data_IF_232825696391
#
_entry.id   IF_232825696391
#
_cell.length_a   1.000
_cell.length_b   1.000
_cell.length_c   1.000
_cell.angle_alpha   90.00
_cell.angle_beta   90.00
_cell.angle_gamma   90.00
#
_symmetry.space_group_name_H-M   'P 1'
#
loop_
_entity.id
_entity.type
_entity.pdbx_description
1 polymer ?
#
# COMPACT_ATOMS: atom_id res chain seq x y z
N UNK A 1 21.37 23.59 12.71
CA UNK A 1 20.56 23.85 13.85
C UNK A 1 19.65 23.56 13.62
N UNK A 2 18.91 24.44 12.58
CA UNK A 2 17.24 24.31 11.82
C UNK A 2 16.63 22.57 11.93
N UNK A 3 18.14 21.77 10.75
CA UNK A 3 17.16 20.38 10.93
C UNK A 3 17.24 19.56 12.13
N UNK A 4 18.26 20.25 13.45
CA UNK A 4 17.84 19.23 14.72
C UNK A 4 16.76 19.99 15.12
N UNK A 5 16.70 21.08 15.97
CA UNK A 5 15.14 22.04 16.29
C UNK A 5 14.13 21.43 15.40
N UNK A 6 14.28 20.82 14.15
CA UNK A 6 13.03 20.44 13.56
C UNK A 6 12.55 19.25 14.22
N UNK A 7 14.01 18.37 14.15
CA UNK A 7 13.73 17.08 14.37
C UNK A 7 12.93 16.84 16.03
N UNK A 8 13.77 17.67 16.63
CA UNK A 8 13.39 17.89 18.12
C UNK A 8 12.04 18.29 18.27
N UNK A 9 11.88 19.30 17.97
CA UNK A 9 10.40 19.34 18.00
C UNK A 9 9.17 18.92 17.25
N UNK A 10 9.61 17.65 16.68
CA UNK A 10 8.61 16.76 15.56
C UNK A 10 8.74 15.59 16.78
N UNK A 11 9.62 15.22 17.42
CA UNK A 11 9.87 14.09 18.38
C UNK A 11 9.15 14.32 19.96
N UNK A 12 9.61 15.65 20.12
CA UNK A 12 8.78 16.13 21.42
C UNK A 12 7.22 15.82 21.69
N UNK A 13 6.87 16.25 20.22
CA UNK A 13 5.04 15.92 20.16
C UNK A 13 4.57 14.73 20.05
N UNK A 14 5.52 13.90 19.33
CA UNK A 14 4.98 12.52 19.08
C UNK A 14 4.96 11.78 20.32
N UNK A 15 6.30 11.84 20.92
CA UNK A 15 6.48 11.80 22.23
C UNK A 15 5.37 11.97 23.30
N UNK A 16 5.22 13.12 23.24
CA UNK A 16 4.05 13.34 24.44
C UNK A 16 2.69 12.61 23.66
N UNK A 17 2.96 13.26 22.84
CA UNK A 17 1.12 12.13 22.49
C UNK A 17 0.71 11.12 22.71
N UNK A 18 1.43 9.96 23.04
CA UNK A 18 1.76 8.48 23.37
C UNK A 18 2.42 8.21 24.80
N UNK A 19 2.77 9.09 25.83
CA UNK A 19 2.94 9.39 27.70
C UNK A 19 1.80 8.75 27.77
N UNK A 20 2.21 7.80 28.87
CA UNK A 20 0.74 7.73 29.88
C UNK A 20 0.69 9.08 30.43
N UNK A 21 -0.86 9.65 31.01
CA UNK A 21 -1.19 10.54 31.62
C UNK A 21 -0.96 10.37 32.99
N UNK A 22 -1.03 9.45 33.70
CA UNK A 22 -0.75 8.53 34.90
C UNK A 22 0.39 8.36 35.19
N UNK A 23 1.50 8.50 34.14
CA UNK A 23 2.96 8.23 34.03
C UNK A 23 3.52 9.10 34.66
N UNK A 24 3.33 9.83 36.36
CA UNK A 24 4.55 11.01 36.84
C UNK A 24 5.58 11.17 36.42
N UNK A 25 6.19 9.62 36.82
CA UNK A 25 8.04 9.74 36.91
C UNK A 25 8.93 9.32 35.66
N UNK A 26 8.29 9.72 34.59
CA UNK A 26 8.88 8.89 32.96
C UNK A 26 10.26 10.00 33.28
N UNK A 27 11.40 9.57 32.84
CA UNK A 27 12.94 9.78 33.40
C UNK A 27 13.06 11.09 32.65
N UNK A 28 12.26 11.07 31.07
CA UNK A 28 12.18 12.04 29.85
C UNK A 28 11.26 12.90 29.94
N UNK A 29 10.22 13.11 31.09
CA UNK A 29 8.91 14.00 31.34
C UNK A 29 9.85 15.99 30.78
N UNK A 30 10.96 15.84 31.48
CA UNK A 30 11.47 17.37 31.16
C UNK A 30 11.91 17.42 30.00
N UNK A 31 12.21 16.68 29.26
CA UNK A 31 12.87 16.35 27.76
C UNK A 31 11.61 16.81 27.11
N UNK A 32 10.66 15.96 27.04
CA UNK A 32 9.36 15.77 26.35
C UNK A 32 8.80 17.24 26.42
N UNK A 33 8.55 17.33 27.62
CA UNK A 33 7.78 18.62 27.90
C UNK A 33 8.01 20.12 27.73
N UNK A 34 9.65 20.39 27.44
CA UNK A 34 10.21 20.89 26.72
C UNK A 34 10.10 21.14 25.33
N UNK A 35 10.56 20.57 24.71
CA UNK A 35 10.36 20.02 23.00
C UNK A 35 9.13 19.88 22.64
N UNK A 36 8.15 19.57 23.67
CA UNK A 36 6.57 19.90 22.48
C UNK A 36 6.34 21.20 23.20
N UNK A 37 7.05 21.64 23.82
CA UNK A 37 6.24 23.38 24.10
C UNK A 37 5.76 24.40 23.44
N UNK A 38 4.77 24.57 23.35
CA UNK A 38 4.65 25.96 22.12
C UNK A 38 6.00 26.88 22.11
N UNK A 39 6.10 27.38 22.84
CA UNK A 39 7.34 28.20 22.94
C UNK A 39 8.59 27.31 22.22
N UNK A 40 8.63 26.68 22.37
CA UNK A 40 9.80 25.36 21.42
C UNK A 40 9.46 25.06 19.65
N UNK A 41 8.17 25.13 19.54
CA UNK A 41 7.38 24.78 18.38
C UNK A 41 7.49 26.18 18.08
N UNK A 42 7.44 26.96 18.06
CA UNK A 42 7.17 28.93 17.95
C UNK A 42 8.79 28.85 17.01
N UNK A 43 9.86 29.00 18.37
CA UNK A 43 11.19 28.91 17.59
C UNK A 43 11.55 28.17 16.68
N UNK A 44 11.01 27.00 16.35
CA UNK A 44 11.55 25.79 15.42
C UNK A 44 11.35 26.93 13.98
N UNK A 45 9.95 26.52 13.94
CA UNK A 45 9.08 27.64 13.02
C UNK A 45 9.75 28.81 12.40
N UNK A 46 9.93 29.86 13.20
CA UNK A 46 10.92 30.99 13.15
C UNK A 46 11.92 30.86 13.00
N UNK A 47 12.59 29.40 12.95
CA UNK A 47 14.29 29.11 12.34
C UNK A 47 14.17 28.86 11.24
N UNK A 48 13.09 28.14 10.97
CA UNK A 48 12.59 27.24 9.36
C UNK A 48 12.29 28.92 8.35
N UNK A 49 11.30 29.35 8.95
CA UNK A 49 11.11 30.54 8.40
C UNK A 49 12.33 31.38 7.98
N UNK A 50 13.37 32.07 9.04
CA UNK A 50 14.34 32.40 8.75
C UNK A 50 15.38 31.96 7.44
N UNK A 51 15.58 30.56 7.65
CA UNK A 51 16.55 29.58 6.52
C UNK A 51 15.60 30.13 5.20
N UNK A 52 14.35 30.19 5.03
CA UNK A 52 13.82 30.67 4.01
C UNK A 52 14.09 31.91 3.33
N UNK A 53 13.84 32.57 4.38
CA UNK A 53 14.66 33.87 3.97
C UNK A 53 15.58 34.76 3.58
N UNK A 54 16.67 33.49 4.43
CA UNK A 54 17.85 33.80 3.85
C UNK A 54 18.46 33.24 2.83
N UNK A 55 17.41 32.12 2.40
CA UNK A 55 17.88 31.34 0.70
C UNK A 55 17.21 32.22 -0.18
N UNK A 56 16.37 33.05 -0.04
CA UNK A 56 15.90 34.04 -1.14
C UNK A 56 17.08 34.64 -2.52
N UNK A 57 18.17 34.59 -1.53
CA UNK A 57 18.86 35.55 -2.30
C UNK A 57 20.06 34.02 -2.98
N UNK A 58 19.67 33.21 -2.88
CA UNK A 58 20.78 31.95 -3.11
C UNK A 58 20.39 31.83 -4.62
N UNK A 59 21.60 31.25 -5.65
CA UNK A 59 21.53 30.82 -6.76
C UNK A 59 20.93 29.36 -6.78
N UNK A 60 20.81 28.85 -7.60
CA UNK A 60 19.96 26.93 -7.87
C UNK A 60 21.33 26.13 -7.26
N UNK A 61 22.25 26.34 -7.39
CA UNK A 61 23.65 25.87 -7.25
C UNK A 61 23.81 25.45 -5.42
N UNK A 62 23.78 27.44 -5.19
CA UNK A 62 23.69 27.17 -3.55
C UNK A 62 22.43 26.57 -2.65
N UNK A 63 21.32 26.69 -3.27
CA UNK A 63 20.12 25.81 -2.80
C UNK A 63 20.34 24.47 -3.05
N UNK A 64 20.63 23.93 -4.06
CA UNK A 64 20.83 22.27 -3.97
C UNK A 64 22.15 21.94 -2.79
N UNK A 65 23.23 22.94 -2.55
CA UNK A 65 24.01 22.46 -1.44
C UNK A 65 23.27 22.89 -0.15
N UNK A 66 22.43 23.41 0.02
CA UNK A 66 21.72 23.55 1.45
C UNK A 66 21.22 22.49 1.68
N UNK A 67 20.18 22.49 0.75
CA UNK A 67 19.41 21.23 0.78
C UNK A 67 20.32 19.61 1.11
N UNK A 68 21.09 19.71 0.07
CA UNK A 68 22.45 18.12 0.66
C UNK A 68 23.00 18.41 2.39
N UNK A 69 22.97 19.35 2.76
CA UNK A 69 23.61 19.87 3.77
C UNK A 69 22.75 19.41 4.80
N UNK A 70 21.27 19.94 4.67
CA UNK A 70 20.29 19.82 5.65
C UNK A 70 19.13 18.14 5.88
N UNK A 71 19.64 17.92 4.48
CA UNK A 71 19.37 16.36 4.26
C UNK A 71 20.65 15.72 5.07
N UNK A 72 21.46 15.80 4.75
CA UNK A 72 22.51 14.97 5.70
C UNK A 72 22.42 15.17 7.23
N UNK A 73 22.26 16.28 7.28
CA UNK A 73 22.15 17.05 9.29
C UNK A 73 20.93 15.86 9.60
N UNK A 74 19.70 15.44 8.98
CA UNK A 74 18.58 15.12 9.41
C UNK A 74 18.95 13.89 9.73
N UNK A 75 19.67 12.92 8.64
CA UNK A 75 20.38 11.63 8.47
C UNK A 75 21.07 11.75 9.45
N UNK A 76 22.18 12.57 10.47
CA UNK A 76 23.15 11.86 10.82
C UNK A 76 22.49 11.89 12.44
N UNK A 77 21.48 12.90 12.61
CA UNK A 77 20.60 12.73 13.77
C UNK A 77 19.74 11.41 13.95
N UNK A 78 19.17 11.01 12.62
CA UNK A 78 18.81 9.97 13.03
C UNK A 78 19.50 8.46 13.36
N UNK A 79 20.47 8.34 12.88
CA UNK A 79 21.82 7.50 12.45
C UNK A 79 22.23 7.59 14.74
N UNK A 80 22.07 9.00 15.11
CA UNK A 80 22.38 9.49 16.37
C UNK A 80 21.12 8.29 17.22
N UNK A 81 20.16 8.55 16.99
CA UNK A 81 19.05 7.81 17.81
C UNK A 81 19.06 6.36 17.89
N UNK A 82 19.32 5.83 16.53
CA UNK A 82 18.66 4.41 16.33
C UNK A 82 20.33 3.81 16.17
N UNK A 83 21.78 4.55 16.69
CA UNK A 83 22.47 3.96 17.43
C UNK A 83 22.54 3.66 18.89
N UNK A 84 20.93 3.97 19.62
CA UNK A 84 20.92 3.71 21.05
C UNK A 84 20.75 2.17 21.20
N UNK A 85 22.07 1.47 22.69
CA UNK A 85 21.55 0.29 22.59
C UNK A 85 20.04 -0.16 23.38
N UNK A 86 19.00 -1.17 22.88
CA UNK A 86 18.01 -1.29 23.51
C UNK A 86 18.29 -2.29 24.57
N UNK A 87 17.89 -2.37 25.49
CA UNK A 87 18.58 -3.31 26.60
C UNK A 87 17.21 -4.26 26.49
N UNK A 88 15.68 -3.98 26.19
CA UNK A 88 14.81 -4.41 26.31
C UNK A 88 14.13 -5.26 25.17
N UNK A 89 13.57 -5.97 24.82
CA UNK A 89 13.55 -6.71 23.60
C UNK A 89 12.22 -6.18 22.77
N UNK A 90 12.47 -5.74 21.88
CA UNK A 90 11.23 -4.87 20.72
C UNK A 90 10.59 -5.59 19.96
N UNK A 91 9.49 -5.06 19.51
CA UNK A 91 8.17 -5.20 18.41
C UNK A 91 8.49 -5.08 17.15
N UNK A 92 9.69 -3.81 17.13
CA UNK A 92 10.69 -3.71 15.83
C UNK A 92 12.02 -3.64 15.82
N UNK A 93 12.39 -3.57 14.85
CA UNK A 93 12.23 -4.03 13.81
C UNK A 93 11.77 -5.42 13.56
N UNK A 94 10.61 -5.66 12.74
CA UNK A 94 9.80 -6.98 12.81
C UNK A 94 11.02 -7.96 11.95
N UNK A 95 12.21 -8.01 11.64
CA UNK A 95 12.67 -8.93 10.70
C UNK A 95 14.01 -8.44 11.90
N UNK A 96 14.44 -8.08 12.87
CA UNK A 96 15.36 -8.28 14.17
C UNK A 96 15.03 -9.35 14.91
N UNK A 97 14.02 -10.09 15.54
CA UNK A 97 13.76 -10.86 16.26
C UNK A 97 13.24 -12.15 15.56
N UNK A 98 13.36 -12.37 13.78
CA UNK A 98 12.63 -13.33 12.90
C UNK A 98 13.65 -14.45 12.74
N UNK A 99 13.46 -15.42 13.39
CA UNK A 99 14.13 -16.75 13.59
C UNK A 99 13.91 -17.55 12.00
N UNK A 100 14.34 -17.38 10.94
CA UNK A 100 13.80 -18.17 9.61
C UNK A 100 14.24 -19.53 9.45
N UNK A 101 14.84 -20.25 10.49
CA UNK A 101 14.48 -21.60 10.52
C UNK A 101 13.20 -22.36 11.71
N UNK A 102 12.98 -21.30 11.93
CA UNK A 102 11.20 -21.07 12.98
C UNK A 102 9.77 -20.57 11.81
N UNK A 103 10.40 -19.60 11.30
CA UNK A 103 9.27 -18.86 11.33
C UNK A 103 9.86 -18.52 9.59
N UNK A 104 8.53 -18.11 8.74
CA UNK A 104 8.40 -17.36 7.84
C UNK A 104 7.86 -16.72 7.39
N UNK A 105 8.34 -15.48 6.62
CA UNK A 105 7.73 -14.02 6.44
C UNK A 105 6.95 -13.67 4.94
N UNK A 106 5.35 -13.87 5.34
CA UNK A 106 4.89 -13.81 4.28
C UNK A 106 4.13 -12.38 3.79
N UNK A 107 4.38 -12.13 2.79
CA UNK A 107 4.06 -10.14 2.65
C UNK A 107 3.29 -10.65 1.51
N UNK A 108 2.19 -9.88 1.66
CA UNK A 108 0.92 -9.96 0.83
C UNK A 108 0.57 -8.26 0.41
N UNK A 109 0.80 -7.66 -0.83
CA UNK A 109 -0.39 -6.31 -0.91
C UNK A 109 -0.62 -6.63 -2.03
N UNK A 110 -1.56 -5.37 -2.20
CA UNK A 110 -2.26 -5.21 -3.40
C UNK A 110 -1.29 -4.45 -4.29
N UNK A 111 -1.97 -4.31 -5.84
CA UNK A 111 -0.88 -3.54 -6.55
C UNK A 111 -1.94 -1.80 -7.15
N UNK A 112 -2.72 -1.85 -7.04
CA UNK A 112 -3.20 -0.64 -7.87
C UNK A 112 -3.60 0.49 -6.58
N UNK A 113 -2.92 1.48 -6.65
CA UNK A 113 -3.10 2.61 -5.66
C UNK A 113 -1.86 2.26 -4.34
N UNK A 114 -2.09 0.74 -3.86
CA UNK A 114 -0.99 0.63 -3.47
C UNK A 114 0.87 0.54 -3.72
N UNK A 115 0.79 -0.17 -4.81
CA UNK A 115 2.28 -0.22 -5.22
C UNK A 115 1.93 0.90 -6.26
N UNK A 116 1.64 1.28 -6.97
CA UNK A 116 1.26 2.07 -8.20
C UNK A 116 0.68 3.54 -7.80
N UNK A 117 1.11 4.51 -8.36
CA UNK A 117 0.23 6.06 -8.22
C UNK A 117 -0.73 6.50 -8.79
N UNK A 118 -1.27 5.29 -9.55
CA UNK A 118 -2.21 5.32 -10.55
C UNK A 118 -2.86 4.07 -10.81
N UNK A 119 -4.47 4.11 -10.97
CA UNK A 119 -4.81 2.66 -11.17
C UNK A 119 -4.67 2.25 -12.71
N UNK A 120 -4.73 1.20 -12.58
CA UNK A 120 -4.01 -0.05 -13.79
C UNK A 120 -5.14 -0.19 -14.44
N UNK A 121 -6.10 0.24 -14.49
CA UNK A 121 -7.49 -0.12 -15.92
C UNK A 121 -7.16 1.47 -16.40
N UNK A 122 -6.79 2.24 -15.59
CA UNK A 122 -7.07 3.97 -15.96
C UNK A 122 -6.03 3.65 -17.17
N UNK A 123 -4.65 2.92 -17.48
CA UNK A 123 -3.47 2.67 -18.10
C UNK A 123 -4.41 1.91 -19.08
N UNK A 124 -4.41 1.15 -18.69
CA UNK A 124 -4.68 0.16 -20.03
C UNK A 124 -6.12 0.72 -20.86
N UNK A 125 -6.77 1.37 -20.40
CA UNK A 125 -7.60 2.51 -21.08
C UNK A 125 -7.08 3.54 -21.99
N UNK A 126 -6.21 4.17 -21.32
CA UNK A 126 -5.43 5.09 -22.23
C UNK A 126 -4.44 4.33 -23.28
N UNK A 127 -4.06 3.45 -22.93
CA UNK A 127 -3.28 2.38 -24.04
C UNK A 127 -3.97 2.30 -25.19
N UNK A 128 -5.17 1.55 -24.84
CA UNK A 128 -6.37 1.90 -25.59
C UNK A 128 -6.63 2.66 -26.74
N UNK A 129 -7.15 3.77 -25.81
CA UNK A 129 -7.62 4.90 -26.89
C UNK A 129 -6.43 5.63 -27.43
N UNK A 130 -4.94 6.08 -26.85
CA UNK A 130 -4.14 6.34 -27.98
C UNK A 130 -3.79 5.24 -28.75
N UNK A 131 -3.51 4.17 -29.24
CA UNK A 131 -2.99 3.46 -29.68
C UNK A 131 -3.81 3.04 -31.26
N UNK A 132 -5.58 3.28 -31.01
CA UNK A 132 -6.52 2.93 -31.79
C UNK A 132 -6.48 3.64 -33.09
N UNK A 133 -6.64 3.31 -33.66
CA UNK A 133 -6.98 3.76 -35.26
C UNK A 133 -8.10 5.25 -35.28
N UNK A 134 -7.35 6.24 -36.16
CA UNK A 134 -8.32 6.99 -36.02
C UNK A 134 -9.62 7.27 -36.72
N UNK A 135 -10.74 7.61 -36.93
CA UNK A 135 -11.79 7.51 -37.64
C UNK A 135 -11.82 7.43 -39.16
N UNK A 136 -10.70 8.25 -39.45
CA UNK A 136 -10.63 8.50 -41.10
C UNK A 136 -10.03 7.65 -41.74
N UNK A 137 -9.06 6.39 -40.78
CA UNK A 137 -8.64 5.01 -41.64
C UNK A 137 -9.11 3.87 -41.90
N UNK A 138 -9.22 3.93 -43.34
CA UNK A 138 -9.74 2.08 -43.54
C UNK A 138 -8.78 1.28 -42.87
N UNK A 139 -9.53 0.70 -42.48
CA UNK A 139 -8.75 -0.66 -41.76
C UNK A 139 -8.60 -1.62 -43.28
N UNK A 140 -7.39 -2.05 -43.02
CA UNK A 140 -6.98 -3.23 -44.08
C UNK A 140 -7.86 -4.42 -43.96
N UNK A 141 -8.30 -4.96 -44.88
CA UNK A 141 -8.88 -6.29 -44.58
C UNK A 141 -8.28 -7.20 -44.14
N UNK A 142 -9.01 -7.99 -43.12
CA UNK A 142 -8.18 -8.96 -42.53
C UNK A 142 -7.70 -8.60 -41.08
N UNK A 143 -7.70 -7.30 -40.35
CA UNK A 143 -7.84 -6.80 -38.76
C UNK A 143 -9.04 -7.15 -37.94
N UNK A 144 -8.64 -7.49 -36.96
CA UNK A 144 -9.47 -7.75 -35.69
C UNK A 144 -10.43 -6.11 -35.96
N UNK A 145 -11.76 -6.17 -36.12
CA UNK A 145 -12.39 -5.13 -35.69
C UNK A 145 -12.46 -4.16 -34.43
N UNK A 146 -11.51 -3.21 -34.62
CA UNK A 146 -11.57 -2.33 -33.05
C UNK A 146 -11.78 -1.25 -33.01
N UNK A 147 -12.40 -0.82 -32.40
CA UNK A 147 -13.43 0.79 -32.03
C UNK A 147 -11.94 1.87 -32.33
N UNK A 148 -12.88 2.81 -32.38
CA UNK A 148 -12.00 4.08 -33.05
C UNK A 148 -11.44 5.00 -32.07
N UNK A 149 -10.38 5.64 -31.23
CA UNK A 149 -9.95 6.74 -30.43
C UNK A 149 -11.48 7.25 -29.79
N UNK A 150 -12.54 7.84 -30.65
CA UNK A 150 -13.58 8.65 -30.15
C UNK A 150 -14.43 7.59 -29.33
N UNK A 151 -14.86 6.71 -29.87
CA UNK A 151 -15.82 5.49 -29.69
C UNK A 151 -15.02 4.80 -28.08
N UNK A 152 -13.56 4.44 -27.64
CA UNK A 152 -13.21 3.81 -26.64
C UNK A 152 -13.52 5.01 -25.80
N UNK A 153 -13.25 6.06 -26.12
CA UNK A 153 -13.26 7.43 -24.93
C UNK A 153 -14.45 7.52 -24.43
N UNK A 154 -15.12 7.41 -25.60
CA UNK A 154 -16.51 7.42 -24.80
C UNK A 154 -17.29 6.44 -23.88
N UNK A 155 -17.11 4.92 -24.72
CA UNK A 155 -17.62 4.46 -24.07
C UNK A 155 -16.59 3.49 -22.44
N UNK A 156 -15.22 3.96 -22.51
CA UNK A 156 -14.69 4.09 -21.24
C UNK A 156 -15.26 5.22 -20.50
N UNK A 157 -15.42 6.44 -20.67
CA UNK A 157 -16.21 7.20 -20.07
C UNK A 157 -17.91 6.96 -19.34
N UNK A 158 -18.13 6.31 -19.92
CA UNK A 158 -19.40 5.49 -19.46
C UNK A 158 -19.16 4.45 -18.74
N UNK A 159 -18.42 3.60 -18.88
CA UNK A 159 -17.81 2.30 -18.01
C UNK A 159 -17.35 3.09 -16.84
N UNK A 160 -16.55 4.03 -16.80
CA UNK A 160 -16.38 4.40 -15.50
C UNK A 160 -17.15 5.13 -14.72
N UNK A 161 -18.03 5.84 -15.20
CA UNK A 161 -19.22 6.61 -14.80
C UNK A 161 -19.91 5.68 -14.16
N UNK A 162 -20.26 4.58 -14.85
CA UNK A 162 -21.38 3.67 -14.00
C UNK A 162 -20.60 2.81 -13.21
N UNK A 163 -19.49 2.55 -13.32
CA UNK A 163 -18.53 2.02 -12.51
C UNK A 163 -18.87 2.34 -10.89
N UNK A 164 -18.55 4.00 -11.26
CA UNK A 164 -18.67 4.99 -9.61
C UNK A 164 -20.23 4.63 -8.84
N UNK A 165 -21.24 5.48 -9.35
CA UNK A 165 -22.02 5.27 -9.03
C UNK A 165 -22.66 4.06 -8.84
N UNK A 166 -22.43 3.07 -9.42
CA UNK A 166 -23.13 1.98 -8.88
C UNK A 166 -21.84 1.03 -7.81
N UNK A 167 -20.99 1.84 -7.93
CA UNK A 167 -19.95 1.51 -6.62
C UNK A 167 -20.48 1.61 -5.45
N UNK A 168 -20.78 3.51 -5.67
CA UNK A 168 -21.51 3.91 -4.73
C UNK A 168 -22.42 3.51 -3.51
N UNK A 169 -23.55 3.10 -4.86
CA UNK A 169 -24.63 2.38 -4.19
C UNK A 169 -24.30 1.24 -3.73
N UNK A 170 -23.38 0.21 -3.91
CA UNK A 170 -23.16 -0.95 -3.19
C UNK A 170 -22.72 -0.71 -2.56
N UNK A 171 -21.83 0.15 -2.00
CA UNK A 171 -21.21 0.57 -0.43
C UNK A 171 -22.30 0.70 0.26
N UNK A 172 -23.10 1.97 -0.38
CA UNK A 172 -24.17 2.41 0.58
C UNK A 172 -24.95 0.74 1.27
N UNK A 173 -25.30 0.03 0.30
CA UNK A 173 -26.32 -1.31 0.42
C UNK A 173 -25.79 -2.30 1.34
N UNK A 174 -24.78 -2.15 1.69
CA UNK A 174 -23.80 -3.39 2.05
C UNK A 174 -23.76 -2.82 3.54
N UNK A 175 -23.52 -1.27 4.07
CA UNK A 175 -23.68 -1.16 5.09
C UNK A 175 -25.04 -1.53 6.31
N UNK A 176 -24.36 -1.90 7.36
CA UNK A 176 -25.44 -1.61 8.82
C UNK A 176 -25.95 -0.61 9.27
N UNK A 177 -27.61 -0.57 9.31
CA UNK A 177 -28.17 0.74 9.57
C UNK A 177 -27.11 1.57 11.30
N UNK A 178 -26.91 0.41 12.10
CA UNK A 178 -25.50 0.97 13.42
C UNK A 178 -24.56 0.05 13.08
N UNK A 179 -24.01 0.94 13.61
CA UNK A 179 -22.11 0.62 13.84
C UNK A 179 -22.50 -1.11 14.85
N UNK A 180 -21.65 -1.74 14.14
CA UNK A 180 -21.80 -2.80 14.91
C UNK A 180 -20.49 -3.16 15.60
N UNK A 181 -20.23 -4.19 16.51
CA UNK A 181 -19.09 -4.94 16.80
C UNK A 181 -18.18 -5.38 15.83
N UNK A 182 -17.11 -5.32 16.11
CA UNK A 182 -16.19 -6.14 14.71
C UNK A 182 -16.21 -8.07 15.01
N UNK A 183 -17.33 -8.10 14.27
CA UNK A 183 -17.26 -9.93 13.12
C UNK A 183 -16.51 -10.16 11.67
N UNK A 184 -15.92 -10.84 11.88
CA UNK A 184 -15.24 -11.35 10.35
C UNK A 184 -15.84 -11.86 9.86
N UNK A 185 -16.68 -12.96 10.44
CA UNK A 185 -18.29 -13.66 9.21
C UNK A 185 -18.98 -12.51 8.30
N UNK A 186 -19.33 -11.90 9.74
CA UNK A 186 -20.34 -10.71 8.92
C UNK A 186 -20.27 -10.21 8.44
N UNK A 187 -18.94 -9.55 8.09
CA UNK A 187 -18.37 -8.27 7.00
C UNK A 187 -17.63 -9.05 5.67
N UNK A 188 -17.54 -11.04 6.36
CA UNK A 188 -17.36 -11.49 4.75
C UNK A 188 -18.38 -11.61 4.27
N UNK A 189 -19.53 -11.93 4.77
CA UNK A 189 -21.17 -11.88 4.00
C UNK A 189 -21.45 -10.67 3.55
N UNK A 190 -20.88 -9.57 4.10
CA UNK A 190 -21.35 -8.25 3.20
C UNK A 190 -20.66 -7.83 2.05
N UNK A 191 -19.33 -8.46 1.96
CA UNK A 191 -18.62 -8.38 1.36
C UNK A 191 -18.56 -9.39 0.12
N UNK A 192 -19.49 -10.03 0.01
CA UNK A 192 -20.04 -10.75 -0.89
C UNK A 192 -21.04 -10.39 -2.32
N UNK A 193 -21.56 -9.04 -1.54
CA UNK A 193 -22.64 -8.44 -2.42
C UNK A 193 -21.49 -7.03 -3.57
N UNK A 194 -20.66 -6.63 -2.36
CA UNK A 194 -19.36 -6.12 -3.55
C UNK A 194 -18.53 -7.34 -4.53
N UNK A 195 -18.29 -8.46 -4.18
CA UNK A 195 -17.67 -9.47 -5.09
C UNK A 195 -18.98 -9.87 -6.21
N UNK A 196 -20.24 -9.39 -5.86
CA UNK A 196 -21.17 -9.49 -6.81
C UNK A 196 -21.57 -8.49 -7.99
N UNK A 197 -21.09 -7.51 -7.81
CA UNK A 197 -21.21 -6.14 -8.19
C UNK A 197 -19.79 -5.80 -9.26
N UNK A 198 -18.58 -6.51 -8.65
CA UNK A 198 -16.97 -6.44 -9.10
C UNK A 198 -17.11 -7.37 -10.57
N UNK A 199 -18.01 -8.69 -10.40
CA UNK A 199 -18.00 -9.69 -11.51
C UNK A 199 -19.27 -9.31 -12.25
N UNK A 200 -20.21 -8.22 -11.87
CA UNK A 200 -20.92 -7.53 -12.72
C UNK A 200 -20.15 -6.79 -13.86
N UNK A 201 -19.14 -5.86 -12.90
CA UNK A 201 -18.78 -4.49 -13.99
C UNK A 201 -17.52 -5.14 -14.91
N UNK A 202 -16.83 -6.30 -14.21
CA UNK A 202 -16.16 -6.95 -15.13
C UNK A 202 -16.74 -7.47 -16.41
N UNK A 203 -17.71 -7.87 -16.26
CA UNK A 203 -18.42 -8.96 -17.41
C UNK A 203 -18.34 -7.37 -18.36
N UNK A 204 -18.83 -6.13 -18.06
CA UNK A 204 -19.20 -5.27 -18.54
C UNK A 204 -17.98 -4.75 -19.99
N UNK A 205 -16.86 -4.68 -19.04
CA UNK A 205 -15.58 -4.33 -19.80
C UNK A 205 -15.45 -5.06 -20.88
N UNK A 206 -15.51 -6.62 -20.64
CA UNK A 206 -15.06 -7.72 -21.47
C UNK A 206 -16.54 -7.37 -22.53
N UNK A 207 -17.30 -7.29 -22.41
CA UNK A 207 -18.72 -7.24 -23.33
C UNK A 207 -18.53 -5.92 -24.14
N UNK A 208 -18.19 -4.76 -23.78
CA UNK A 208 -17.30 -3.33 -24.65
C UNK A 208 -16.59 -3.80 -25.08
N UNK A 209 -15.46 -4.33 -25.29
CA UNK A 209 -14.79 -4.93 -26.14
C UNK A 209 -13.76 -3.39 -25.90
N UNK A 210 -13.23 -3.09 -24.83
CA UNK A 210 -12.59 -1.85 -24.97
C UNK A 210 -11.01 -2.20 -24.99
N UNK A 211 -11.09 -3.50 -24.29
CA UNK A 211 -9.68 -3.57 -24.42
C UNK A 211 -8.68 -4.99 -25.35
N UNK A 212 -9.78 -4.67 -26.67
CA UNK A 212 -10.00 -5.41 -27.51
C UNK A 212 -8.52 -4.73 -28.55
N UNK A 213 -7.46 -5.51 -28.72
CA UNK A 213 -6.84 -4.65 -30.38
C UNK A 213 -5.48 -4.14 -29.53
N UNK A 214 -5.04 -4.09 -27.96
CA UNK A 214 -4.22 -3.84 -27.42
C UNK A 214 -3.03 -4.37 -28.11
N UNK A 215 -2.03 -4.02 -28.32
CA UNK A 215 -0.87 -4.54 -28.71
C UNK A 215 0.19 -4.60 -27.59
N UNK A 216 0.40 -6.45 -27.21
CA UNK A 216 1.41 -6.49 -26.19
C UNK A 216 2.25 -5.93 -25.74
N UNK A 217 3.58 -5.67 -26.51
CA UNK A 217 4.05 -4.80 -26.52
C UNK A 217 4.41 -3.10 -25.63
N UNK A 218 3.16 -2.59 -26.30
CA UNK A 218 2.11 -1.65 -25.45
C UNK A 218 2.18 -1.65 -24.39
N UNK A 219 1.56 -2.93 -24.08
CA UNK A 219 1.34 -2.93 -22.59
C UNK A 219 2.67 -3.57 -21.73
N UNK A 220 3.44 -3.85 -21.96
CA UNK A 220 4.68 -4.20 -21.57
C UNK A 220 5.54 -3.19 -21.37
N UNK A 221 5.67 -1.75 -22.46
CA UNK A 221 6.31 -0.39 -22.12
C UNK A 221 5.52 0.31 -21.24
N UNK A 222 4.19 0.59 -21.33
CA UNK A 222 3.55 1.36 -20.58
C UNK A 222 4.15 0.84 -18.51
N UNK A 223 4.23 -0.39 -18.22
CA UNK A 223 4.59 -1.20 -17.33
C UNK A 223 5.79 -0.64 -17.30
N UNK A 224 6.97 -1.14 -18.25
CA UNK A 224 7.75 -0.51 -17.60
C UNK A 224 8.05 0.88 -16.83
N UNK A 225 7.00 1.64 -17.63
CA UNK A 225 7.34 3.19 -17.37
C UNK A 225 6.36 3.59 -16.17
N UNK A 226 5.67 2.63 -15.42
CA UNK A 226 4.80 2.92 -14.66
C UNK A 226 5.51 3.12 -13.20
N UNK A 227 4.48 4.55 -12.45
CA UNK A 227 5.64 5.20 -11.53
C UNK A 227 5.22 4.24 -10.48
N UNK A 228 5.39 3.71 -9.57
CA UNK A 228 5.72 3.19 -8.67
C UNK A 228 5.34 4.33 -6.93
N UNK A 229 4.74 3.59 -6.20
CA UNK A 229 4.93 4.64 -4.97
C UNK A 229 6.24 4.76 -4.29
N UNK A 230 6.82 6.24 -4.04
CA UNK A 230 8.44 5.84 -3.46
C UNK A 230 8.57 5.01 -1.82
N UNK A 231 9.24 4.65 -2.12
CA UNK A 231 9.98 3.59 -1.27
C UNK A 231 9.44 2.15 -1.63
N UNK A 232 8.55 2.08 -2.07
CA UNK A 232 7.70 0.48 -2.27
C UNK A 232 9.17 -0.13 -3.45
N UNK A 233 9.23 -0.22 -4.48
CA UNK A 233 10.50 -0.71 -5.35
C UNK A 233 11.66 -0.67 -4.42
N UNK A 234 12.23 -0.21 -3.69
CA UNK A 234 13.55 -0.42 -2.36
C UNK A 234 13.11 -1.66 -1.23
N UNK A 235 11.36 -1.07 -0.50
CA UNK A 235 11.31 -2.20 0.27
C UNK A 235 11.25 -3.64 0.09
N UNK A 236 10.66 -4.24 -1.43
CA UNK A 236 10.70 -4.87 -2.02
C UNK A 236 12.01 -6.01 -2.26
N UNK A 237 12.45 -4.82 -2.83
CA UNK A 237 13.84 -5.61 -3.15
C UNK A 237 14.75 -5.83 -2.07
N UNK A 238 14.49 -4.94 -0.97
CA UNK A 238 14.99 -5.13 0.50
C UNK A 238 15.01 -6.78 0.78
N UNK A 239 13.57 -7.14 0.82
CA UNK A 239 12.90 -8.33 1.45
C UNK A 239 13.22 -9.71 0.67
N UNK A 240 13.05 -9.55 -0.61
CA UNK A 240 13.55 -10.58 -1.80
C UNK A 240 14.86 -10.45 -1.50
N UNK A 241 15.81 -9.38 -1.35
CA UNK A 241 17.26 -9.74 -1.78
C UNK A 241 17.72 -10.17 -0.63
N UNK A 242 17.53 -10.54 0.94
CA UNK A 242 17.65 -10.97 2.18
C UNK A 242 17.52 -12.41 2.35
N UNK A 243 18.35 -13.44 2.15
CA UNK A 243 18.21 -14.66 2.11
C UNK A 243 17.35 -15.18 3.11
N UNK A 244 18.56 -13.88 4.17
CA UNK A 244 18.20 -14.75 5.99
C UNK A 244 16.81 -14.23 6.06
N UNK A 245 15.71 -13.86 5.70
CA UNK A 245 14.66 -13.53 6.05
C UNK A 245 13.49 -14.42 6.22
N UNK A 246 13.96 -15.56 4.74
CA UNK A 246 13.09 -16.60 4.44
C UNK A 246 11.25 -16.16 4.14
N UNK A 247 11.87 -14.99 3.12
CA UNK A 247 10.21 -13.96 2.91
C UNK A 247 9.50 -14.61 1.67
N UNK A 248 8.57 -14.49 1.48
CA UNK A 248 7.92 -14.51 0.30
C UNK A 248 6.84 -13.42 0.01
N UNK A 249 6.81 -13.03 -1.00
CA UNK A 249 6.07 -11.93 -1.10
C UNK A 249 4.83 -12.07 -2.43
N UNK A 250 4.10 -11.92 -2.09
CA UNK A 250 2.77 -12.06 -3.30
C UNK A 250 1.68 -10.99 -3.13
N UNK A 251 1.70 -10.25 -4.95
CA UNK A 251 1.04 -9.53 -5.21
C UNK A 251 -0.67 -10.21 -5.59
N UNK A 252 -1.70 -9.28 -4.82
CA UNK A 252 -3.04 -9.97 -5.28
C UNK A 252 -3.54 -8.72 -5.72
N UNK A 253 -4.41 -8.53 -6.66
CA UNK A 253 -4.63 -7.92 -7.27
C UNK A 253 -5.71 -7.93 -8.57
N UNK A 254 -6.62 -7.10 -8.84
CA UNK A 254 -7.77 -6.67 -10.08
C UNK A 254 -7.26 -6.65 -11.03
N UNK A 255 -5.93 -6.52 -11.33
CA UNK A 255 -5.50 -5.86 -12.83
C UNK A 255 -5.74 -6.50 -13.52
N UNK A 256 -6.58 -6.26 -14.46
CA UNK A 256 -6.62 -7.04 -15.82
C UNK A 256 -6.27 -7.71 -16.65
N UNK A 257 -4.43 -7.57 -16.52
CA UNK A 257 -3.32 -7.55 -17.09
C UNK A 257 -2.14 -8.12 -16.50
N UNK A 258 -2.20 -9.31 -16.04
CA UNK A 258 -0.48 -9.72 -15.17
C UNK A 258 0.75 -9.22 -15.68
N UNK A 259 0.22 -9.23 -17.16
CA UNK A 259 2.07 -8.90 -17.40
C UNK A 259 2.13 -7.30 -17.70
N UNK A 260 1.14 -6.48 -17.16
CA UNK A 260 1.66 -4.83 -16.78
C UNK A 260 2.28 -4.95 -15.51
N UNK A 261 1.58 -6.18 -14.72
CA UNK A 261 2.68 -5.54 -13.40
C UNK A 261 3.85 -6.13 -13.35
N UNK A 262 4.32 -7.25 -14.12
CA UNK A 262 5.25 -7.92 -14.32
C UNK A 262 6.61 -7.15 -15.08
N UNK A 263 6.07 -6.35 -16.03
CA UNK A 263 6.81 -5.25 -16.64
C UNK A 263 6.94 -4.19 -16.00
N UNK A 264 5.62 -3.88 -14.79
CA UNK A 264 6.06 -2.53 -13.50
C UNK A 264 7.55 -3.41 -13.19
N UNK A 265 7.86 -4.06 -12.20
CA UNK A 265 8.89 -4.57 -11.37
C UNK A 265 9.76 -5.31 -12.35
N UNK A 266 10.10 -5.39 -13.42
CA UNK A 266 10.84 -6.08 -14.49
C UNK A 266 12.35 -4.95 -14.57
N UNK A 267 11.87 -3.93 -14.49
CA UNK A 267 12.28 -2.82 -14.72
C UNK A 267 13.45 -2.55 -13.20
N UNK A 268 13.13 -3.15 -12.57
CA UNK A 268 13.61 -3.11 -10.97
C UNK A 268 14.19 -4.52 -11.03
N UNK A 269 15.66 -4.59 -10.88
CA UNK A 269 16.90 -5.52 -10.76
C UNK A 269 16.17 -6.66 -9.54
N UNK A 270 15.45 -7.57 -9.62
CA UNK A 270 15.91 -8.46 -8.54
C UNK A 270 14.35 -8.83 -7.82
N UNK A 271 13.51 -8.19 -8.54
CA UNK A 271 11.68 -8.51 -8.39
C UNK A 271 11.28 -9.31 -8.85
N UNK A 272 12.18 -10.32 -10.09
CA UNK A 272 11.59 -11.15 -10.73
C UNK A 272 10.74 -12.49 -9.77
N UNK A 273 11.07 -12.26 -9.00
CA UNK A 273 10.62 -13.64 -7.49
C UNK A 273 9.51 -13.53 -7.22
N UNK A 274 9.06 -12.04 -7.03
CA UNK A 274 7.55 -11.42 -6.71
C UNK A 274 6.75 -12.36 -6.98
N UNK A 275 5.34 -13.24 -6.25
CA UNK A 275 4.68 -13.95 -6.91
C UNK A 275 3.44 -12.72 -7.10
N UNK A 276 2.93 -13.06 -8.39
CA UNK A 276 1.53 -12.26 -8.75
C UNK A 276 0.47 -12.87 -9.20
N UNK A 277 -0.57 -12.35 -8.56
CA UNK A 277 -1.49 -13.28 -8.86
C UNK A 277 -2.89 -12.19 -8.99
N UNK A 278 -3.21 -12.45 -10.25
CA UNK A 278 -3.88 -11.20 -10.93
C UNK A 278 -5.05 -11.39 -12.37
N UNK A 279 -6.13 -10.86 -12.61
CA UNK A 279 -6.61 -11.26 -13.88
C UNK A 279 -5.49 -11.22 -15.38
N UNK A 280 -5.86 -12.24 -16.24
CA UNK A 280 -5.24 -12.42 -17.27
C UNK A 280 -5.86 -11.62 -18.65
N UNK A 281 -5.42 -10.90 -19.80
CA UNK A 281 -5.55 -10.02 -20.55
C UNK A 281 -5.49 -11.44 -21.75
N UNK A 282 -6.16 -12.19 -22.46
CA UNK A 282 -6.33 -13.05 -23.45
C UNK A 282 -5.49 -12.22 -25.13
N UNK A 283 -4.43 -12.81 -25.29
CA UNK A 283 -3.88 -12.67 -26.48
C UNK A 283 -3.87 -13.67 -27.35
N UNK A 284 -4.04 -13.07 -29.41
CA UNK A 284 -3.86 -14.03 -30.05
C UNK A 284 -2.57 -13.24 -31.09
N UNK A 285 -1.57 -13.67 -31.06
CA UNK A 285 -0.33 -13.95 -31.03
C UNK A 285 0.66 -12.37 -30.35
N UNK A 286 0.59 -11.08 -30.97
CA UNK A 286 0.85 -10.10 -30.27
C UNK A 286 -0.47 -9.13 -29.53
N UNK A 287 -1.74 -9.51 -29.76
CA UNK A 287 -2.97 -8.44 -30.13
C UNK A 287 -3.83 -8.84 -29.09
N UNK A 288 -4.35 -8.09 -28.03
CA UNK A 288 -5.75 -8.91 -27.20
C UNK A 288 -6.67 -8.86 -27.79
N UNK A 289 -7.56 -9.96 -27.84
CA UNK A 289 -8.70 -10.75 -27.99
C UNK A 289 -9.80 -9.54 -27.34
N UNK A 290 -9.62 -9.14 -26.21
CA UNK A 290 -10.38 -8.55 -25.63
C UNK A 290 -11.26 -9.55 -24.47
N UNK A 291 -10.77 -10.55 -24.48
CA UNK A 291 -10.83 -11.42 -23.38
C UNK A 291 -10.12 -11.40 -21.91
N UNK A 292 -10.86 -11.61 -20.82
CA UNK A 292 -10.04 -11.60 -19.75
C UNK A 292 -9.66 -13.16 -18.88
N UNK A 293 -9.49 -13.67 -18.06
CA UNK A 293 -9.19 -14.26 -17.66
C UNK A 293 -9.18 -14.47 -16.47
N UNK A 294 -10.23 -14.55 -15.36
CA UNK A 294 -10.53 -13.98 -14.49
C UNK A 294 -10.18 -15.06 -13.11
N UNK A 295 -8.71 -14.52 -12.45
CA UNK A 295 -8.59 -14.95 -11.30
C UNK A 295 -8.50 -14.50 -10.37
N UNK A 296 -8.10 -13.49 -10.14
CA UNK A 296 -8.80 -12.25 -8.96
C UNK A 296 -9.47 -11.05 -9.22
N UNK A 297 -10.77 -11.11 -9.28
CA UNK A 297 -11.65 -9.94 -9.97
C UNK A 297 -12.48 -9.37 -8.58
N UNK A 298 -12.45 -10.26 -7.44
CA UNK A 298 -13.32 -9.91 -6.50
C UNK A 298 -12.72 -9.84 -4.89
N UNK A 299 -13.15 -9.19 -3.48
CA UNK A 299 -12.73 -9.54 -2.23
C UNK A 299 -12.43 -11.03 -1.87
N UNK A 300 -13.84 -11.71 -2.38
CA UNK A 300 -13.81 -12.46 -2.06
C UNK A 300 -12.57 -13.86 -2.74
N UNK A 301 -11.99 -13.37 -4.15
CA UNK A 301 -11.27 -14.06 -5.02
C UNK A 301 -9.97 -13.70 -4.19
N UNK A 302 -10.12 -12.89 -3.57
CA UNK A 302 -8.37 -11.98 -3.24
C UNK A 302 -8.02 -12.63 -1.80
N UNK A 303 -9.11 -13.24 -0.92
CA UNK A 303 -9.26 -13.91 0.45
C UNK A 303 -8.85 -15.36 0.07
N UNK A 304 -9.63 -15.85 -1.02
CA UNK A 304 -9.06 -17.38 -1.42
C UNK A 304 -7.68 -17.74 -1.69
N UNK A 305 -7.20 -16.80 -2.50
CA UNK A 305 -6.29 -16.86 -3.27
C UNK A 305 -5.02 -16.93 -2.02
N UNK A 306 -5.28 -15.96 -0.98
CA UNK A 306 -4.57 -15.85 0.36
C UNK A 306 -4.68 -16.84 1.17
N UNK A 307 -5.93 -17.59 1.36
CA UNK A 307 -5.80 -18.87 2.42
C UNK A 307 -4.89 -20.03 1.42
N UNK A 308 -5.14 -19.97 0.12
CA UNK A 308 -4.64 -20.98 -1.22
C UNK A 308 -2.74 -21.19 -0.75
N UNK A 309 -2.68 -19.87 -0.83
CA UNK A 309 -1.01 -19.28 -0.46
C UNK A 309 -0.52 -20.09 0.79
N UNK A 310 -1.05 -19.76 2.10
CA UNK A 310 -0.85 -19.93 3.12
C UNK A 310 -1.07 -21.51 3.32
N UNK A 311 -2.15 -22.36 2.99
CA UNK A 311 -2.04 -23.69 3.02
C UNK A 311 -1.06 -24.56 2.31
N UNK A 312 -0.72 -23.74 1.04
CA UNK A 312 0.18 -24.48 0.70
C UNK A 312 1.57 -24.33 1.15
N UNK A 313 1.62 -23.65 2.15
CA UNK A 313 3.17 -23.49 3.16
C UNK A 313 3.18 -24.30 4.50
N UNK A 314 2.71 -25.81 4.33
CA UNK A 314 2.05 -26.50 5.71
C UNK A 314 3.33 -27.03 6.08
N UNK A 315 4.09 -26.59 5.73
CA UNK A 315 5.52 -26.76 6.50
C UNK A 315 5.68 -26.76 8.05
N UNK A 316 6.49 -27.07 8.97
CA UNK A 316 6.54 -26.94 10.41
C UNK A 316 6.66 -25.45 11.02
N UNK A 317 6.92 -24.77 9.82
CA UNK A 317 7.61 -23.77 10.13
C UNK A 317 6.24 -22.25 10.47
N UNK A 318 6.19 -21.52 10.99
CA UNK A 318 5.63 -20.14 11.49
C UNK A 318 5.33 -19.27 10.80
N UNK A 319 3.84 -19.03 10.00
CA UNK A 319 3.92 -17.71 9.41
C UNK A 319 3.76 -16.55 9.87
N UNK A 320 4.75 -15.77 9.54
CA UNK A 320 4.01 -14.59 10.16
C UNK A 320 3.37 -13.52 8.76
N UNK A 321 2.08 -13.40 8.72
CA UNK A 321 1.26 -12.68 7.84
C UNK A 321 1.35 -11.09 7.71
N UNK A 322 2.01 -10.37 6.72
CA UNK A 322 1.94 -9.18 6.88
C UNK A 322 1.19 -8.54 5.43
N UNK A 323 0.13 -7.91 5.23
CA UNK A 323 -0.96 -7.64 4.21
C UNK A 323 -1.08 -6.35 4.31
N UNK A 324 -0.38 -5.49 2.85
CA UNK A 324 -0.57 -4.37 2.47
C UNK A 324 -1.65 -4.00 1.59
N UNK A 325 -2.77 -3.19 1.62
CA UNK A 325 -3.33 -2.61 0.63
C UNK A 325 -4.41 -1.20 1.10
N UNK A 326 -5.20 -0.92 -0.29
CA UNK A 326 -5.84 0.83 0.65
C UNK A 326 -7.18 0.99 -0.22
N UNK A 327 -8.00 -0.15 -0.17
CA UNK A 327 -9.43 -0.71 -0.26
C UNK A 327 -10.21 -1.20 -0.04
N UNK A 328 -11.59 -1.20 -0.09
CA UNK A 328 -12.57 -1.72 0.35
C UNK A 328 -12.42 -3.54 -0.11
N UNK A 329 -12.24 -3.57 -1.27
CA UNK A 329 -11.54 -5.00 -1.97
C UNK A 329 -10.08 -6.01 -0.79
N UNK A 330 -9.15 -5.02 -0.04
CA UNK A 330 -8.36 -5.79 0.94
C UNK A 330 -8.83 -6.08 1.98
N UNK A 331 -9.74 -5.69 2.76
CA UNK A 331 -10.34 -5.42 4.43
C UNK A 331 -10.49 -6.87 4.29
N UNK A 332 -10.76 -7.70 3.34
CA UNK A 332 -10.96 -9.09 3.93
C UNK A 332 -9.31 -9.90 4.28
N UNK A 333 -8.61 -9.83 3.65
CA UNK A 333 -6.77 -9.97 3.40
C UNK A 333 -6.58 -9.40 4.41
N UNK A 334 -6.37 -7.62 5.01
CA UNK A 334 -6.22 -7.09 5.42
C UNK A 334 -6.48 -7.68 7.65
N UNK A 335 -7.41 -7.91 7.50
CA UNK A 335 -8.14 -7.94 8.74
C UNK A 335 -7.81 -9.86 9.06
N UNK A 336 -7.25 -10.70 8.03
CA UNK A 336 -6.93 -11.70 8.30
C UNK A 336 -5.65 -11.90 8.72
N UNK A 337 -4.50 -11.01 7.90
CA UNK A 337 -2.99 -10.75 8.10
C UNK A 337 -3.13 -11.12 9.49
N UNK A 338 -1.65 -11.88 10.31
CA UNK A 338 -1.32 -10.80 11.57
C UNK A 338 -1.39 -9.70 11.80
N UNK A 339 -0.80 -8.90 10.56
CA UNK A 339 -0.27 -7.72 10.16
C UNK A 339 -1.63 -7.10 9.04
N UNK A 340 -2.23 -6.20 9.05
CA UNK A 340 -3.27 -5.58 8.29
C UNK A 340 -2.55 -3.70 8.40
N UNK A 341 -2.16 -3.66 7.24
CA UNK A 341 -1.36 -1.97 7.20
C UNK A 341 -2.26 -1.60 5.74
N UNK A 342 -2.44 -0.45 6.55
CA UNK A 342 -3.60 0.26 5.09
C UNK A 342 -2.50 1.81 4.94
N UNK A 343 -2.49 1.45 3.42
CA UNK A 343 -1.89 2.48 3.02
C UNK A 343 -2.67 3.67 2.20
N UNK A 344 -3.08 4.55 2.12
CA UNK A 344 -3.61 5.89 1.62
C UNK A 344 -4.73 6.11 2.75
N UNK A 345 -6.23 6.53 1.82
CA UNK A 345 -6.85 7.77 2.12
C UNK A 345 -8.38 7.11 2.05
N UNK A 346 -8.59 6.19 1.39
CA UNK A 346 -9.78 6.18 1.04
C UNK A 346 -11.02 6.03 2.02
N UNK A 347 -12.24 7.33 1.44
CA UNK A 347 -12.93 7.06 2.72
C UNK A 347 -14.25 5.68 2.43
N UNK A 348 -14.32 5.36 1.26
CA UNK A 348 -14.96 4.19 1.52
C UNK A 348 -14.21 2.98 2.54
N UNK A 349 -12.90 2.94 2.53
CA UNK A 349 -12.94 1.62 3.64
C UNK A 349 -12.77 1.73 4.82
N UNK A 350 -13.10 3.11 5.20
CA UNK A 350 -13.02 3.68 6.27
C UNK A 350 -14.34 3.33 6.91
N UNK A 351 -15.33 3.99 5.89
CA UNK A 351 -16.85 3.96 6.51
C UNK A 351 -17.24 3.08 6.60
N UNK A 352 -16.62 1.57 6.02
CA UNK A 352 -17.34 0.02 5.77
C UNK A 352 -16.63 -0.39 6.96
N UNK A 353 -15.44 0.00 6.89
CA UNK A 353 -14.13 -0.59 8.13
C UNK A 353 -15.43 -0.11 9.64
N UNK A 354 -15.47 1.27 9.85
CA UNK A 354 -15.90 2.19 11.27
C UNK A 354 -17.63 1.09 11.19
N UNK A 355 -18.30 1.02 10.20
CA UNK A 355 -19.67 0.41 10.59
C UNK A 355 -19.38 -1.19 10.99
N UNK A 356 -18.13 -1.76 10.45
CA UNK A 356 -18.05 -3.13 10.87
C UNK A 356 -17.18 -3.23 12.17
N UNK A 357 -17.12 -1.92 12.86
CA UNK A 357 -15.93 -2.56 14.11
C UNK A 357 -14.80 -2.71 13.94
N UNK A 358 -14.01 -2.22 12.66
CA UNK A 358 -12.69 -2.33 12.66
C UNK A 358 -12.40 -0.46 13.08
N UNK A 359 -11.07 -0.38 13.69
CA UNK A 359 -10.50 0.36 13.92
C UNK A 359 -9.02 0.73 13.19
N UNK A 360 -9.06 1.88 12.67
CA UNK A 360 -7.92 2.32 12.06
C UNK A 360 -6.89 3.17 12.64
N UNK A 361 -5.94 2.57 12.87
CA UNK A 361 -4.63 2.98 13.90
C UNK A 361 -3.67 3.56 13.05
N UNK A 362 -3.42 4.99 13.58
CA UNK A 362 -1.86 5.45 13.07
C UNK A 362 -0.67 4.08 13.27
N UNK A 363 0.34 3.95 12.66
CA UNK A 363 2.12 2.60 12.71
C UNK A 363 2.28 2.85 14.06
N UNK A 364 2.71 4.34 13.93
CA UNK A 364 3.54 4.40 15.26
C UNK A 364 2.53 4.59 17.01
N UNK A 365 1.60 5.26 16.88
CA UNK A 365 1.05 4.71 18.30
C UNK A 365 0.72 3.41 18.07
N UNK A 366 0.50 2.69 17.42
CA UNK A 366 0.22 1.58 17.33
C UNK A 366 1.06 -0.08 17.80
N UNK A 367 2.07 0.96 17.50
CA UNK A 367 3.73 0.37 17.58
C UNK A 367 3.97 0.54 19.14
N UNK A 368 4.27 2.10 19.54
CA UNK A 368 4.51 2.22 20.80
C UNK A 368 3.10 1.45 21.72
N UNK A 369 1.75 1.14 21.59
CA UNK A 369 1.08 0.78 22.80
C UNK A 369 1.62 -1.23 22.68
N UNK A 370 1.90 -1.46 21.53
CA UNK A 370 2.32 -3.14 21.19
C UNK A 370 3.79 -3.50 21.87
N UNK A 371 4.61 -2.61 21.80
CA UNK A 371 5.63 -2.48 22.75
C UNK A 371 5.40 -2.38 24.05
N UNK A 372 4.14 -1.72 24.37
CA UNK A 372 3.94 -1.54 26.17
C UNK A 372 3.51 -3.00 26.46
N UNK A 373 2.36 -3.46 25.67
CA UNK A 373 2.07 -5.09 26.04
C UNK A 373 3.28 -5.96 25.96
N UNK A 374 3.89 -6.10 24.51
CA UNK A 374 4.95 -6.68 25.02
C UNK A 374 6.19 -7.46 25.98
N UNK A 375 6.15 -6.20 26.91
CA UNK A 375 7.28 -6.31 27.95
C UNK A 375 6.04 -6.75 29.37
N UNK A 376 4.85 -7.08 29.43
CA UNK A 376 4.07 -7.22 30.13
C UNK A 376 4.09 -8.91 30.54
N UNK A 377 3.58 -9.46 29.54
CA UNK A 377 3.47 -10.89 29.47
C UNK A 377 4.39 -11.86 29.38
N UNK A 378 5.30 -11.20 28.21
CA UNK A 378 6.56 -12.21 27.67
C UNK A 378 6.20 -13.40 26.43
N UNK A 379 5.29 -13.20 26.35
CA UNK A 379 4.43 -13.75 24.76
C UNK A 379 4.66 -13.50 23.41
N UNK A 380 5.40 -14.61 22.77
CA UNK A 380 5.97 -14.93 21.33
C UNK A 380 4.98 -14.13 20.56
N UNK A 381 3.74 -14.30 20.45
CA UNK A 381 2.32 -13.98 19.48
C UNK A 381 1.89 -12.29 19.95
N UNK A 382 2.73 -11.49 19.59
CA UNK A 382 2.26 -10.06 20.04
C UNK A 382 1.04 -9.79 18.59
N UNK A 383 1.25 -9.78 17.67
CA UNK A 383 0.63 -10.00 16.30
C UNK A 383 -0.50 -11.08 16.55
N UNK A 384 -1.94 -10.81 16.00
CA UNK A 384 -2.29 -11.46 15.90
C UNK A 384 -3.71 -11.19 14.57
N UNK A 385 -4.24 -12.43 13.76
CA UNK A 385 -5.14 -11.85 13.11
C UNK A 385 -6.82 -11.77 13.31
N UNK A 386 -7.29 -11.14 12.73
CA UNK A 386 -9.24 -10.94 13.16
C UNK A 386 -9.31 -10.32 14.29
N UNK A 387 -8.07 -9.16 14.28
CA UNK A 387 -8.25 -8.49 15.85
C UNK A 387 -9.18 -7.03 15.85
N UNK A 388 -9.71 -6.99 14.57
CA UNK A 388 -10.55 -5.55 14.28
C UNK A 388 -9.48 -4.60 14.08
N UNK A 389 -8.03 -4.73 14.33
CA UNK A 389 -7.39 -3.53 14.31
C UNK A 389 -6.87 -3.54 12.88
N UNK A 390 -6.66 -2.44 12.30
CA UNK A 390 -6.13 -2.09 10.95
C UNK A 390 -4.86 -1.40 11.11
N UNK A 391 -3.87 -1.06 10.89
CA UNK A 391 -2.63 -0.04 10.90
C UNK A 391 -2.48 1.39 9.19
N UNK A 392 -2.35 2.02 9.99
CA UNK A 392 -2.31 3.27 9.02
C UNK A 392 -0.88 3.51 8.59
N UNK A 393 -0.21 3.76 7.52
CA UNK A 393 0.76 4.01 7.07
C UNK A 393 0.80 5.08 5.97
N UNK A 394 1.46 6.33 5.91
CA UNK A 394 2.02 7.58 5.34
C UNK A 394 2.31 6.96 4.14
N UNK A 395 3.20 6.19 3.98
CA UNK A 395 3.63 5.70 2.64
C UNK A 395 4.36 4.29 2.68
N UNK A 396 5.35 4.08 1.82
CA UNK A 396 5.82 2.77 2.28
C UNK A 396 7.45 2.92 3.02
N UNK A 397 7.36 4.20 2.93
CA UNK A 397 8.84 4.48 4.17
C UNK A 397 8.03 4.33 5.53
N UNK A 398 6.95 4.39 5.96
CA UNK A 398 6.85 4.18 7.59
C UNK A 398 6.84 2.62 7.36
N UNK A 399 6.53 1.71 6.24
CA UNK A 399 6.26 0.15 6.38
C UNK A 399 8.10 -0.57 6.32
N UNK A 400 8.53 0.49 5.70
CA UNK A 400 9.94 0.43 5.72
C UNK A 400 10.96 0.32 6.96
N UNK A 401 10.15 0.96 7.72
CA UNK A 401 10.85 1.79 9.22
C UNK A 401 10.23 0.40 10.49
N UNK A 402 8.90 -0.49 9.62
CA UNK A 402 8.71 -0.99 10.52
C UNK A 402 9.03 -2.59 10.61
N UNK A 403 9.96 -2.79 9.54
CA UNK A 403 9.86 -3.87 9.18
C UNK A 403 11.46 -4.60 9.24
N UNK A 404 12.27 -2.79 8.70
CA UNK A 404 13.45 -3.13 8.66
C UNK A 404 14.47 -1.76 9.98
N UNK A 405 13.53 -0.74 10.26
CA UNK A 405 13.88 -0.03 11.04
C UNK A 405 14.57 1.37 10.11
N UNK A 406 15.73 2.23 10.29
CA UNK A 406 15.69 3.41 9.50
C UNK A 406 16.92 2.54 8.63
#
# INVERSE_FOLDING_TARGET
MTPCMRLYAFLGKELEAVLDPNEHDHPYKKWIGNYSSEGFQATTLQTEDLLDKLSVSLTGEELNIIEKLYHQAMKLEIEFFYAQTLTQPTVIPLTKEHDPARNRLMIFSDFDLTCTVVDSSAILAEIAIVTAPKSDQNQPEGQITRMSSSELRNTWGELSQQYTEEYEQCIESMLPSDKEEFNYETLHTALEKLSDFEKRANSRVIESGVLKGLNFEDIKRAGERLILQDGCTNFLQKIVKDENLNANVHLLSYCWCGDLIRAAFSSARGLDVVNIHANELSFQESVSTGEIIMEVQSPIDKIEAFNKIIQGCSDDKRNLTVYIGDSVGDLLCLLKADIGIVIGSSSSLRTVGDHYGVSFVPLFPGLVKKQKEYGADGSCCIWKGQSGILYTASGWDDIHALFFGH
#
